data_IF_273084563157
#
_entry.id   IF_273084563157
#
_cell.length_a   1.000
_cell.length_b   1.000
_cell.length_c   1.000
_cell.angle_alpha   90.00
_cell.angle_beta   90.00
_cell.angle_gamma   90.00
#
_symmetry.space_group_name_H-M   'P 1'
#
loop_
_entity.id
_entity.type
_entity.pdbx_description
1 polymer ?
#
# COMPACT_ATOMS: atom_id res chain seq x y z
N UNK A 1 65.42 54.74 -36.60
CA UNK A 1 65.21 54.61 -35.93
C UNK A 1 63.74 54.68 -35.65
N UNK A 2 63.30 53.68 -35.34
CA UNK A 2 62.55 53.55 -33.99
C UNK A 2 61.67 53.62 -33.63
N UNK A 3 60.69 52.77 -34.08
CA UNK A 3 59.84 52.29 -32.60
C UNK A 3 58.69 52.78 -32.10
N UNK A 4 57.34 52.46 -32.18
CA UNK A 4 56.39 51.39 -31.10
C UNK A 4 55.10 51.14 -31.63
N UNK A 5 54.98 49.86 -31.44
CA UNK A 5 54.02 49.37 -31.09
C UNK A 5 53.81 48.79 -29.83
N UNK A 6 52.32 48.94 -28.82
CA UNK A 6 52.15 47.75 -27.97
C UNK A 6 50.77 48.34 -27.05
N UNK A 7 50.23 48.09 -26.93
CA UNK A 7 49.19 47.86 -25.39
C UNK A 7 48.82 48.24 -24.55
N UNK A 8 47.82 48.87 -24.22
CA UNK A 8 47.09 49.26 -23.11
C UNK A 8 46.07 48.19 -23.08
N UNK A 9 46.28 47.26 -21.89
CA UNK A 9 45.28 46.57 -21.32
C UNK A 9 45.79 45.81 -20.21
N UNK A 10 45.11 46.40 -18.92
CA UNK A 10 44.94 45.64 -17.60
C UNK A 10 44.22 46.43 -16.67
N UNK A 11 42.79 46.50 -16.64
CA UNK A 11 41.99 46.21 -15.67
C UNK A 11 41.99 46.36 -14.67
N UNK A 12 41.44 46.97 -13.62
CA UNK A 12 41.17 47.02 -12.59
C UNK A 12 39.43 46.18 -12.16
N UNK A 13 39.45 45.05 -11.29
CA UNK A 13 38.91 43.97 -11.18
C UNK A 13 38.82 43.72 -9.58
N UNK A 14 38.02 44.78 -8.75
CA UNK A 14 37.26 44.45 -7.18
C UNK A 14 36.46 43.79 -7.33
N UNK A 15 35.84 42.75 -7.95
CA UNK A 15 34.72 41.89 -8.52
C UNK A 15 35.32 40.11 -8.29
N UNK A 16 36.63 40.20 -8.53
CA UNK A 16 37.33 38.91 -8.46
C UNK A 16 37.40 38.06 -7.04
N UNK A 17 37.31 38.56 -6.21
CA UNK A 17 37.93 38.32 -5.09
C UNK A 17 36.95 37.45 -4.01
N UNK A 18 35.25 38.03 -4.01
CA UNK A 18 34.28 37.08 -3.24
C UNK A 18 34.49 35.91 -4.10
N UNK A 19 34.50 35.53 -5.58
CA UNK A 19 34.50 34.40 -6.53
C UNK A 19 35.62 33.68 -6.23
N UNK A 20 36.24 34.29 -5.72
CA UNK A 20 38.04 33.09 -5.66
C UNK A 20 37.86 32.66 -4.45
N UNK A 21 36.81 33.27 -3.37
CA UNK A 21 37.10 33.50 -1.69
C UNK A 21 36.10 31.79 -1.74
N UNK A 22 34.86 32.02 -2.75
CA UNK A 22 33.85 30.87 -2.51
C UNK A 22 34.48 29.72 -3.28
N UNK A 23 35.06 29.99 -4.06
CA UNK A 23 35.77 28.86 -4.99
C UNK A 23 36.72 27.89 -4.14
N UNK A 24 37.43 28.51 -3.37
CA UNK A 24 38.28 27.94 -2.39
C UNK A 24 37.76 27.51 -1.02
N UNK A 25 36.75 28.01 -0.54
CA UNK A 25 35.47 27.26 0.31
C UNK A 25 35.07 25.66 -0.37
N UNK A 26 34.65 25.93 -1.57
CA UNK A 26 34.03 24.93 -2.17
C UNK A 26 35.33 23.50 -2.47
N UNK A 27 36.29 24.28 -2.94
CA UNK A 27 37.76 22.65 -2.81
C UNK A 27 38.06 22.11 -1.75
N UNK A 28 37.94 23.09 -0.73
CA UNK A 28 38.39 22.61 0.31
C UNK A 28 36.99 22.15 1.42
N UNK A 29 36.28 21.87 1.24
CA UNK A 29 35.14 21.16 1.36
C UNK A 29 35.19 19.93 0.76
N UNK A 30 35.31 19.95 -0.64
CA UNK A 30 35.08 18.55 -1.51
C UNK A 30 36.49 17.84 -0.90
N UNK A 31 37.53 18.32 -0.80
CA UNK A 31 38.73 17.69 0.15
C UNK A 31 38.39 16.78 1.24
N UNK A 32 37.48 17.58 2.35
CA UNK A 32 37.21 16.97 3.40
C UNK A 32 36.04 15.69 3.06
N UNK A 33 35.46 16.06 2.87
CA UNK A 33 34.89 14.99 2.37
C UNK A 33 35.45 13.47 1.36
N UNK A 34 35.70 13.99 0.84
CA UNK A 34 36.58 12.67 -0.21
C UNK A 34 37.61 11.71 0.97
N UNK A 35 38.65 12.79 2.02
CA UNK A 35 39.02 12.21 3.04
C UNK A 35 38.53 11.75 3.90
N UNK A 36 37.26 11.92 4.48
CA UNK A 36 35.96 11.40 5.10
C UNK A 36 35.91 9.78 4.92
N UNK A 37 35.54 9.53 3.44
CA UNK A 37 34.65 8.59 2.70
C UNK A 37 35.92 7.72 2.76
N UNK A 38 37.48 8.17 2.28
CA UNK A 38 38.65 7.28 2.27
C UNK A 38 39.00 6.59 3.39
N UNK A 39 38.95 7.37 4.68
CA UNK A 39 38.89 6.18 6.16
C UNK A 39 38.50 5.68 6.39
N UNK A 40 36.81 5.54 6.00
CA UNK A 40 35.63 4.98 6.57
C UNK A 40 35.38 3.89 5.82
N UNK A 41 35.97 3.76 4.11
CA UNK A 41 36.12 3.24 3.26
C UNK A 41 36.96 1.62 3.85
N UNK A 42 37.86 2.33 3.88
CA UNK A 42 39.35 0.73 3.76
C UNK A 42 39.30 0.88 5.45
N UNK A 43 39.07 1.31 6.83
CA UNK A 43 39.19 0.70 7.59
C UNK A 43 38.04 -0.33 8.20
N UNK A 44 37.70 -1.42 6.89
CA UNK A 44 36.32 -1.84 7.51
C UNK A 44 37.43 -2.82 7.82
N UNK A 45 37.56 -3.49 9.13
CA UNK A 45 38.49 -4.87 10.15
C UNK A 45 37.11 -5.73 9.45
N UNK A 46 38.15 -6.93 8.59
CA UNK A 46 36.84 -8.10 8.37
C UNK A 46 36.78 -8.30 9.61
N UNK A 47 35.60 -8.91 9.82
CA UNK A 47 34.75 -9.51 10.93
C UNK A 47 35.03 -11.06 11.35
N UNK A 48 36.27 -11.18 11.77
CA UNK A 48 37.03 -12.77 11.76
C UNK A 48 35.91 -13.31 13.20
N UNK A 49 34.71 -14.13 12.74
CA UNK A 49 34.01 -14.78 13.62
C UNK A 49 34.43 -16.04 14.06
N UNK A 50 34.98 -15.81 15.93
CA UNK A 50 35.56 -16.61 16.45
C UNK A 50 34.73 -17.63 17.22
N UNK A 51 34.08 -18.82 17.09
CA UNK A 51 33.31 -19.70 18.03
C UNK A 51 33.72 -19.43 19.08
N UNK A 52 33.53 -18.86 20.49
CA UNK A 52 33.82 -19.11 22.12
C UNK A 52 33.09 -20.22 22.34
N UNK A 53 34.16 -21.19 22.36
CA UNK A 53 33.95 -22.87 22.76
C UNK A 53 33.05 -22.59 23.90
N UNK A 54 31.80 -22.63 24.24
CA UNK A 54 30.57 -23.29 25.30
C UNK A 54 31.26 -24.16 26.06
N UNK A 55 31.53 -24.33 26.83
CA UNK A 55 31.40 -25.37 28.29
C UNK A 55 29.95 -26.00 28.38
N UNK A 56 29.52 -26.21 27.91
CA UNK A 56 28.10 -27.24 28.43
C UNK A 56 28.04 -27.75 29.31
N UNK A 57 27.54 -28.01 30.65
CA UNK A 57 27.99 -28.68 31.99
C UNK A 57 26.74 -29.84 31.28
N UNK A 58 27.51 -31.27 31.14
CA UNK A 58 26.78 -32.38 30.99
C UNK A 58 25.79 -32.79 31.96
N UNK A 59 24.79 -32.20 32.30
CA UNK A 59 23.54 -32.99 32.90
C UNK A 59 22.92 -33.94 33.01
N UNK A 60 23.33 -34.83 33.38
CA UNK A 60 22.65 -36.24 33.18
C UNK A 60 21.36 -35.92 33.76
N UNK A 61 20.32 -36.33 33.01
CA UNK A 61 18.50 -36.15 32.89
C UNK A 61 18.29 -37.27 33.99
N UNK A 62 17.76 -36.91 35.42
CA UNK A 62 17.03 -37.69 35.96
C UNK A 62 15.86 -38.28 35.33
N UNK A 63 15.93 -39.28 35.16
CA UNK A 63 14.50 -40.05 35.22
C UNK A 63 13.69 -39.98 35.67
N UNK A 64 12.64 -39.65 35.33
CA UNK A 64 11.19 -39.57 36.38
C UNK A 64 10.60 -41.08 36.33
N UNK A 65 11.29 -41.58 37.84
CA UNK A 65 10.48 -43.09 38.19
C UNK A 65 9.00 -42.50 38.66
N UNK A 66 8.22 -42.79 37.80
CA UNK A 66 6.61 -42.37 38.27
C UNK A 66 6.14 -43.73 38.53
N UNK A 67 5.90 -43.98 40.25
CA UNK A 67 5.07 -45.47 40.05
C UNK A 67 4.31 -44.98 39.78
N UNK A 68 3.57 -45.59 38.51
CA UNK A 68 2.50 -46.38 37.82
C UNK A 68 1.25 -47.05 38.72
N UNK A 69 0.95 -46.89 39.94
CA UNK A 69 -0.41 -47.57 40.02
C UNK A 69 -0.73 -48.45 39.23
N UNK A 70 -0.77 -49.19 38.21
CA UNK A 70 -1.46 -50.10 37.61
C UNK A 70 -2.92 -50.96 38.25
N UNK A 71 -3.59 -49.98 39.15
CA UNK A 71 -4.95 -50.53 39.27
C UNK A 71 -5.64 -51.00 37.88
N UNK A 72 -5.65 -52.54 37.22
CA UNK A 72 -6.08 -52.74 36.11
C UNK A 72 -7.40 -52.86 36.40
N UNK A 73 -8.42 -52.28 35.32
CA UNK A 73 -9.58 -52.00 35.10
C UNK A 73 -9.64 -53.16 34.58
N UNK A 74 -10.27 -54.38 34.76
CA UNK A 74 -10.67 -54.98 34.00
C UNK A 74 -11.90 -54.48 32.88
N UNK A 75 -11.05 -54.65 31.54
CA UNK A 75 -12.01 -54.17 30.49
C UNK A 75 -13.12 -55.74 30.05
N UNK A 76 -13.95 -55.48 30.22
CA UNK A 76 -15.35 -56.44 30.22
C UNK A 76 -14.95 -56.71 28.34
N UNK A 77 -14.67 -57.85 27.59
CA UNK A 77 -14.66 -57.90 26.10
C UNK A 77 -16.14 -57.50 25.58
N UNK A 78 -16.70 -56.30 24.62
CA UNK A 78 -17.89 -56.13 24.08
C UNK A 78 -18.29 -58.04 23.55
N UNK A 79 -19.59 -58.41 23.35
CA UNK A 79 -20.31 -59.32 23.04
C UNK A 79 -20.70 -58.99 21.67
N UNK A 80 -20.04 -59.33 20.73
CA UNK A 80 -20.23 -59.00 19.36
C UNK A 80 -22.16 -59.58 18.87
N UNK A 81 -22.75 -58.40 18.99
CA UNK A 81 -24.26 -59.11 18.31
C UNK A 81 -24.26 -58.81 16.93
N UNK A 82 -24.47 -60.09 16.15
CA UNK A 82 -24.78 -60.89 14.74
C UNK A 82 -25.36 -59.67 14.22
N UNK A 83 -24.29 -58.59 13.47
CA UNK A 83 -25.32 -58.27 12.35
C UNK A 83 -26.61 -57.91 11.28
N UNK A 84 -27.51 -57.42 11.61
CA UNK A 84 -28.63 -57.70 10.38
C UNK A 84 -28.30 -57.45 8.97
N UNK A 85 -27.85 -58.41 8.67
CA UNK A 85 -27.32 -58.21 6.75
C UNK A 85 -28.39 -57.12 6.04
N UNK A 86 -28.87 -56.25 6.46
CA UNK A 86 -29.70 -55.83 5.33
C UNK A 86 -28.90 -55.39 3.62
N UNK A 87 -29.16 -55.70 2.97
CA UNK A 87 -28.67 -55.95 1.34
C UNK A 87 -29.01 -54.56 1.31
N UNK A 88 -28.37 -53.17 1.23
CA UNK A 88 -29.07 -51.71 0.38
C UNK A 88 -28.91 -52.02 -0.88
N UNK A 89 -30.11 -51.79 -1.40
CA UNK A 89 -30.25 -52.04 -3.24
C UNK A 89 -29.52 -50.82 -3.58
N UNK A 90 -28.63 -50.87 -3.89
CA UNK A 90 -27.55 -50.06 -4.56
C UNK A 90 -28.46 -49.08 -5.99
N UNK A 91 -28.64 -48.05 -5.95
CA UNK A 91 -28.77 -47.31 -7.18
C UNK A 91 -28.85 -45.92 -6.44
N UNK A 92 -28.03 -45.59 -5.96
CA UNK A 92 -27.58 -43.75 -5.86
C UNK A 92 -25.93 -43.83 -6.22
N UNK A 93 -26.26 -42.99 -7.37
CA UNK A 93 -24.75 -42.15 -8.05
C UNK A 93 -24.21 -40.95 -7.36
N UNK A 94 -23.38 -41.70 -6.43
CA UNK A 94 -22.53 -40.81 -5.69
C UNK A 94 -21.97 -39.99 -6.52
N UNK A 95 -21.26 -38.58 -6.56
CA UNK A 95 -20.95 -37.76 -7.15
C UNK A 95 -19.72 -37.93 -6.27
N UNK A 96 -18.33 -38.20 -7.32
CA UNK A 96 -16.71 -38.50 -6.98
C UNK A 96 -16.56 -36.94 -6.49
N UNK A 97 -16.75 -37.17 -4.97
CA UNK A 97 -16.13 -35.47 -4.13
C UNK A 97 -14.42 -35.84 -3.91
N UNK A 98 -13.95 -35.65 -5.08
CA UNK A 98 -12.28 -35.03 -4.90
C UNK A 98 -11.81 -34.69 -3.66
N UNK A 99 -11.32 -35.21 -3.17
CA UNK A 99 -10.75 -34.66 -2.09
C UNK A 99 -9.78 -33.49 -2.84
N UNK A 100 -9.86 -31.94 -2.85
CA UNK A 100 -8.26 -30.97 -3.04
C UNK A 100 -7.03 -31.70 -2.20
N UNK A 101 -6.44 -32.24 -3.39
CA UNK A 101 -4.81 -32.56 -2.86
C UNK A 101 -4.19 -31.47 -2.02
N UNK A 102 -4.31 -31.89 -0.78
CA UNK A 102 -3.68 -30.84 0.11
C UNK A 102 -1.68 -30.98 -0.10
N UNK A 103 -1.32 -30.11 -1.19
CA UNK A 103 -0.26 -29.90 -1.44
C UNK A 103 0.19 -28.74 -0.93
N UNK A 104 0.67 -29.23 0.29
CA UNK A 104 1.22 -28.47 1.79
C UNK A 104 2.11 -29.38 2.64
N UNK A 105 1.15 -30.30 3.03
CA UNK A 105 2.41 -31.17 3.85
C UNK A 105 3.29 -32.39 3.19
N UNK A 106 4.29 -31.70 3.18
CA UNK A 106 5.49 -32.76 2.83
C UNK A 106 6.00 -33.46 4.13
N UNK A 107 5.40 -34.15 4.40
CA UNK A 107 5.67 -35.50 5.43
C UNK A 107 7.49 -35.82 5.33
N UNK A 108 7.74 -34.75 6.00
CA UNK A 108 9.12 -34.72 6.22
C UNK A 108 9.40 -35.64 7.66
N UNK A 109 9.55 -36.99 7.60
CA UNK A 109 9.80 -38.01 8.32
C UNK A 109 11.61 -37.74 8.08
N UNK A 110 11.91 -36.34 9.20
CA UNK A 110 13.52 -36.41 9.71
C UNK A 110 13.49 -35.48 10.99
N UNK A 111 14.02 -36.49 11.61
CA UNK A 111 14.74 -36.15 12.96
C UNK A 111 13.92 -35.22 13.67
N UNK A 112 13.65 -35.84 14.64
CA UNK A 112 12.67 -35.20 16.31
C UNK A 112 13.88 -35.38 17.04
N UNK A 113 14.64 -34.05 17.06
CA UNK A 113 15.59 -33.86 18.34
C UNK A 113 14.99 -32.20 19.33
N UNK A 114 13.78 -32.63 19.92
CA UNK A 114 13.31 -31.53 21.10
C UNK A 114 13.23 -30.19 20.55
N UNK A 115 11.78 -30.11 20.40
CA UNK A 115 11.26 -28.79 20.38
C UNK A 115 9.97 -29.25 21.03
N UNK A 116 9.68 -29.23 22.34
CA UNK A 116 7.95 -29.88 22.66
C UNK A 116 6.97 -28.86 22.34
N UNK A 117 5.81 -29.23 21.53
CA UNK A 117 4.61 -28.43 21.76
C UNK A 117 4.62 -27.44 22.95
N UNK A 118 4.73 -26.23 22.58
CA UNK A 118 4.64 -25.22 23.78
C UNK A 118 5.43 -24.04 23.55
N UNK A 119 6.88 -23.86 22.83
CA UNK A 119 7.99 -23.07 22.96
C UNK A 119 7.80 -22.57 21.36
N UNK A 120 7.53 -21.44 20.81
CA UNK A 120 8.60 -20.87 19.51
C UNK A 120 8.46 -21.70 18.08
N UNK A 121 7.46 -22.29 17.76
CA UNK A 121 7.24 -23.04 16.70
C UNK A 121 5.97 -23.35 16.69
N UNK A 122 5.30 -22.37 15.68
CA UNK A 122 4.14 -22.57 15.14
C UNK A 122 4.23 -23.64 13.85
N UNK A 123 3.32 -24.30 13.81
CA UNK A 123 3.51 -25.46 12.17
C UNK A 123 3.96 -24.84 11.14
N UNK A 124 4.91 -25.78 10.77
CA UNK A 124 6.01 -25.64 9.56
C UNK A 124 5.06 -24.40 8.14
N UNK A 125 4.14 -23.75 8.41
CA UNK A 125 3.17 -22.92 7.14
C UNK A 125 4.65 -21.78 7.22
N UNK A 126 5.00 -22.07 6.29
CA UNK A 126 6.10 -20.67 5.52
C UNK A 126 4.97 -19.51 5.34
N UNK A 127 4.86 -18.57 6.39
CA UNK A 127 4.11 -17.43 5.73
C UNK A 127 4.19 -16.70 4.38
N UNK A 128 3.25 -16.47 3.48
CA UNK A 128 3.55 -16.62 2.00
C UNK A 128 3.85 -15.04 1.81
N UNK A 129 4.91 -15.18 0.83
CA UNK A 129 5.33 -14.34 0.57
C UNK A 129 4.59 -13.52 -0.68
N UNK A 130 4.49 -12.23 -0.59
CA UNK A 130 3.76 -11.09 -1.67
C UNK A 130 4.83 -10.32 -1.84
N UNK A 131 4.68 -9.90 -3.66
CA UNK A 131 5.15 -8.88 -4.17
C UNK A 131 4.49 -7.98 -4.76
N UNK A 132 4.46 -6.94 -4.30
CA UNK A 132 3.52 -5.71 -4.94
C UNK A 132 4.18 -4.73 -5.35
N UNK A 133 4.47 -4.60 -6.62
CA UNK A 133 4.98 -3.44 -7.69
C UNK A 133 6.67 -3.36 -6.64
N UNK A 134 6.97 -4.32 -6.26
CA UNK A 134 8.63 -4.11 -5.74
C UNK A 134 8.73 -4.32 -4.49
N UNK A 135 7.13 -4.02 -3.54
CA UNK A 135 6.92 -3.89 -2.17
C UNK A 135 6.79 -5.63 -1.79
N UNK A 136 7.69 -6.15 -0.73
CA UNK A 136 7.57 -7.47 -0.02
C UNK A 136 6.91 -7.34 0.90
N UNK A 137 5.84 -8.30 1.34
CA UNK A 137 5.49 -8.29 2.92
C UNK A 137 4.72 -9.99 2.89
N UNK A 138 4.54 -10.31 4.27
CA UNK A 138 3.77 -11.41 5.00
C UNK A 138 3.18 -11.44 6.08
N UNK A 139 1.67 -12.15 5.33
CA UNK A 139 0.73 -11.72 6.10
C UNK A 139 -0.28 -12.29 6.10
N UNK A 140 -0.88 -13.24 6.92
CA UNK A 140 -2.32 -13.85 6.56
C UNK A 140 -3.19 -13.15 6.27
N UNK A 141 -3.63 -11.73 6.70
CA UNK A 141 -4.65 -11.09 6.58
C UNK A 141 -4.56 -9.68 5.84
N UNK A 142 -4.72 -9.74 4.64
CA UNK A 142 -4.12 -8.74 3.65
C UNK A 142 -4.70 -7.69 3.54
N UNK A 143 -4.71 -6.38 2.84
CA UNK A 143 -5.63 -5.38 2.87
C UNK A 143 -5.22 -4.41 1.80
N UNK A 144 -6.07 -4.30 0.67
CA UNK A 144 -5.65 -3.81 -0.62
C UNK A 144 -6.38 -2.46 -0.80
N UNK A 145 -5.86 -1.39 -0.92
CA UNK A 145 -6.44 -0.05 -1.09
C UNK A 145 -6.01 0.13 -2.43
N UNK A 146 -7.17 0.66 -3.55
CA UNK A 146 -6.48 1.21 -4.84
C UNK A 146 -6.99 2.77 -5.15
N UNK A 147 -6.38 3.48 -4.97
CA UNK A 147 -6.99 5.19 -5.49
C UNK A 147 -7.53 4.81 -7.06
N UNK A 148 -8.71 5.23 -7.15
CA UNK A 148 -9.40 5.10 -8.07
C UNK A 148 -9.87 6.51 -8.22
N UNK A 149 -9.85 7.61 -7.76
CA UNK A 149 -9.35 9.31 -8.15
C UNK A 149 -9.43 9.76 -9.45
N UNK A 150 -9.57 10.95 -9.86
CA UNK A 150 -8.97 11.32 -11.34
C UNK A 150 -7.74 11.95 -11.25
N UNK A 151 -6.91 12.23 -10.04
CA UNK A 151 -5.84 11.91 -9.88
C UNK A 151 -4.51 11.27 -10.41
N UNK A 152 -5.03 9.29 -10.26
CA UNK A 152 -3.98 8.48 -11.12
C UNK A 152 -4.17 8.76 -12.35
N UNK A 153 -5.25 9.40 -13.00
CA UNK A 153 -5.38 9.30 -14.46
C UNK A 153 -5.29 10.41 -15.15
N UNK A 154 -4.68 10.96 -14.66
CA UNK A 154 -4.04 12.26 -15.31
C UNK A 154 -3.11 11.92 -16.09
N UNK A 155 -3.30 13.22 -17.98
CA UNK A 155 -2.07 12.66 -18.82
C UNK A 155 -0.77 12.27 -18.25
N UNK A 156 0.13 12.99 -17.17
CA UNK A 156 1.18 13.00 -16.68
C UNK A 156 1.34 11.75 -15.73
N UNK A 157 0.41 11.05 -15.56
CA UNK A 157 0.61 9.68 -15.02
C UNK A 157 0.62 8.36 -15.86
N UNK A 158 -0.01 9.26 -16.83
CA UNK A 158 -0.06 7.75 -18.02
C UNK A 158 -1.45 7.85 -18.68
N UNK A 159 -2.47 9.03 -18.03
CA UNK A 159 -3.87 8.44 -18.56
C UNK A 159 -4.60 7.74 -18.13
N UNK A 160 -5.79 7.80 -18.25
CA UNK A 160 -6.86 6.22 -18.16
C UNK A 160 -5.69 4.94 -18.76
N UNK A 161 -5.58 4.87 -19.82
CA UNK A 161 -4.83 3.52 -20.09
C UNK A 161 -3.63 3.09 -18.74
N UNK A 162 -3.27 3.96 -18.51
CA UNK A 162 -2.33 3.56 -16.95
C UNK A 162 -2.96 2.97 -16.02
N UNK A 163 -3.37 2.91 -15.53
CA UNK A 163 -4.79 2.76 -14.61
C UNK A 163 -5.32 1.28 -15.33
N UNK A 164 -5.62 0.84 -16.34
CA UNK A 164 -5.95 -0.44 -16.93
C UNK A 164 -4.67 -1.45 -16.54
N UNK A 165 -3.28 -0.77 -16.88
CA UNK A 165 -1.69 -1.55 -16.54
C UNK A 165 -1.81 -2.34 -14.44
N UNK A 166 -2.33 -0.97 -14.01
CA UNK A 166 -2.32 -1.46 -12.55
C UNK A 166 -3.32 -2.82 -11.95
N UNK A 167 -4.61 -2.36 -12.50
CA UNK A 167 -5.68 -3.38 -12.35
C UNK A 167 -5.16 -4.58 -12.51
N UNK A 168 -4.89 -4.63 -13.89
CA UNK A 168 -4.54 -6.10 -14.63
C UNK A 168 -3.32 -6.70 -13.55
N UNK A 169 -2.31 -5.98 -13.10
CA UNK A 169 -1.67 -6.43 -12.44
C UNK A 169 -2.14 -6.56 -10.75
N UNK A 170 -2.53 -6.13 -10.43
CA UNK A 170 -3.08 -6.53 -8.94
C UNK A 170 -3.93 -7.83 -9.08
N UNK A 171 -4.74 -7.90 -9.43
CA UNK A 171 -5.92 -8.87 -10.08
C UNK A 171 -4.81 -10.03 -10.21
N UNK A 172 -3.58 -10.22 -10.91
CA UNK A 172 -2.51 -11.15 -10.95
C UNK A 172 -1.96 -11.88 -9.92
N UNK A 173 -2.04 -10.53 -9.13
CA UNK A 173 -1.01 -11.34 -7.57
C UNK A 173 -1.70 -11.26 -6.54
N UNK A 174 -2.93 -11.25 -6.65
CA UNK A 174 -4.17 -12.11 -5.99
C UNK A 174 -4.06 -13.17 -6.52
N UNK A 175 -4.48 -13.58 -7.74
CA UNK A 175 -3.98 -14.87 -8.24
C UNK A 175 -2.86 -15.85 -7.60
N UNK A 176 -2.30 -14.91 -7.05
CA UNK A 176 -0.93 -15.90 -7.18
C UNK A 176 -0.99 -16.04 -5.53
N UNK A 177 -2.24 -15.59 -4.86
CA UNK A 177 -2.32 -15.57 -3.07
C UNK A 177 -2.33 -17.14 -2.86
N UNK A 178 -2.24 -17.95 -1.51
CA UNK A 178 -2.48 -19.03 -0.95
C UNK A 178 -3.38 -18.78 -0.55
N UNK A 179 -4.85 -19.72 -1.27
CA UNK A 179 -6.09 -19.70 -0.30
C UNK A 179 -6.17 -19.52 1.52
N UNK A 180 -5.08 -19.76 2.17
CA UNK A 180 -5.19 -19.91 3.14
C UNK A 180 -5.35 -18.30 3.59
N UNK A 181 -4.33 -17.48 2.98
CA UNK A 181 -4.38 -16.20 3.33
C UNK A 181 -6.25 -15.23 3.50
N UNK A 182 -6.49 -14.41 3.71
CA UNK A 182 -7.76 -13.44 4.30
C UNK A 182 -7.37 -12.31 3.25
N UNK A 183 -8.04 -11.93 2.61
CA UNK A 183 -8.01 -10.95 2.12
C UNK A 183 -9.45 -9.59 1.73
N UNK A 184 -9.01 -8.81 1.32
CA UNK A 184 -10.23 -7.97 1.27
C UNK A 184 -9.53 -6.59 0.29
N UNK A 185 -10.10 -6.09 -0.63
CA UNK A 185 -9.88 -4.93 -1.44
C UNK A 185 -10.89 -3.66 -1.74
N UNK A 186 -10.41 -2.53 -1.27
CA UNK A 186 -11.36 -1.39 -1.25
C UNK A 186 -10.82 -0.41 -2.62
N UNK A 187 -11.67 0.59 -2.81
CA UNK A 187 -10.92 1.53 -3.69
C UNK A 187 -11.66 3.27 -3.04
N UNK A 188 -11.38 3.92 -3.44
CA UNK A 188 -11.80 5.08 -2.69
C UNK A 188 -11.60 6.53 -3.80
N UNK A 189 -11.93 7.69 -4.13
CA UNK A 189 -12.05 8.51 -4.62
C UNK A 189 -13.41 8.82 -5.05
N UNK A 190 -14.51 8.99 -4.86
CA UNK A 190 -15.75 9.29 -5.45
C UNK A 190 -16.92 8.33 -4.83
N UNK A 191 -16.77 7.71 -4.00
CA UNK A 191 -17.49 6.49 -3.52
C UNK A 191 -16.51 5.54 -2.63
N UNK A 192 -15.90 5.43 -1.47
CA UNK A 192 -15.57 4.86 -0.94
C UNK A 192 -16.07 3.16 -0.40
N UNK A 193 -15.77 2.51 -1.12
CA UNK A 193 -16.08 1.03 -1.32
C UNK A 193 -15.49 -0.18 -1.01
N UNK A 194 -15.67 -1.33 -0.20
CA UNK A 194 -15.05 -2.33 0.07
C UNK A 194 -15.69 -3.47 -0.88
N UNK A 195 -14.83 -4.19 -1.61
CA UNK A 195 -15.87 -5.45 -2.63
C UNK A 195 -16.27 -6.47 -1.38
N UNK A 196 -15.76 -7.04 -0.48
CA UNK A 196 -16.20 -7.88 0.73
C UNK A 196 -16.99 -7.35 2.11
N UNK A 197 -17.74 -7.56 2.57
CA UNK A 197 -17.92 -6.68 3.99
C UNK A 197 -17.08 -6.75 5.09
N UNK A 198 -16.20 -8.13 5.20
CA UNK A 198 -14.88 -8.58 5.56
C UNK A 198 -14.04 -9.49 4.79
N UNK A 199 -12.81 -9.33 5.26
CA UNK A 199 -11.64 -10.46 5.04
C UNK A 199 -12.04 -11.51 4.45
N UNK A 200 -12.34 -12.49 3.52
CA UNK A 200 -11.89 -13.39 2.58
C UNK A 200 -11.27 -14.69 2.02
N UNK A 201 -11.07 -15.85 2.19
CA UNK A 201 -9.88 -16.72 1.62
C UNK A 201 -9.40 -16.39 0.10
N UNK A 202 -8.21 -15.98 -0.35
CA UNK A 202 -8.15 -15.65 -1.37
C UNK A 202 -8.29 -17.49 -2.66
N UNK A 203 -9.11 -17.81 -2.26
CA UNK A 203 -9.49 -18.55 -3.04
C UNK A 203 -10.08 -18.10 -4.89
N UNK A 204 -9.85 -19.19 -6.00
CA UNK A 204 -10.19 -18.62 -7.30
C UNK A 204 -11.73 -18.06 -6.97
N UNK A 205 -12.32 -18.42 -6.74
CA UNK A 205 -13.92 -17.56 -6.52
C UNK A 205 -14.07 -16.26 -6.17
N UNK A 206 -13.43 -16.00 -5.00
CA UNK A 206 -13.26 -14.49 -4.70
C UNK A 206 -12.35 -13.39 -5.32
N UNK A 207 -11.07 -14.41 -6.03
CA UNK A 207 -10.08 -13.47 -6.59
C UNK A 207 -10.64 -13.51 -8.29
N UNK A 208 -11.68 -13.60 -8.32
CA UNK A 208 -12.31 -13.83 -9.68
C UNK A 208 -13.65 -12.90 -9.48
N UNK A 209 -14.01 -12.61 -8.43
CA UNK A 209 -14.82 -11.43 -7.91
C UNK A 209 -14.05 -10.13 -8.25
N UNK A 210 -13.20 -10.16 -7.28
CA UNK A 210 -12.35 -8.89 -7.63
C UNK A 210 -11.69 -8.88 -9.12
N UNK A 211 -11.56 -9.57 -9.80
CA UNK A 211 -11.65 -9.44 -11.64
C UNK A 211 -13.00 -8.69 -12.12
N UNK A 212 -13.68 -9.24 -12.21
CA UNK A 212 -15.04 -9.15 -12.39
C UNK A 212 -15.75 -7.59 -12.26
N UNK A 213 -15.06 -7.09 -10.78
CA UNK A 213 -14.90 -5.69 -9.93
C UNK A 213 -14.35 -5.00 -10.54
N UNK A 214 -13.12 -5.42 -10.67
CA UNK A 214 -12.42 -4.02 -11.26
C UNK A 214 -12.36 -4.21 -12.81
N UNK A 215 -12.34 -5.08 -13.18
CA UNK A 215 -12.73 -5.11 -15.39
C UNK A 215 -13.06 -3.94 -15.91
N UNK A 216 -14.61 -3.51 -15.39
CA UNK A 216 -14.59 -2.08 -16.11
C UNK A 216 -14.45 -0.84 -15.04
N UNK A 217 -13.73 -1.05 -13.80
CA UNK A 217 -13.23 0.27 -12.94
C UNK A 217 -12.62 0.56 -14.15
N UNK A 218 -12.71 2.75 -14.77
CA UNK A 218 -11.69 3.02 -15.65
C UNK A 218 -11.22 2.54 -16.89
N UNK A 219 -12.04 1.45 -17.46
CA UNK A 219 -11.63 0.73 -18.58
C UNK A 219 -11.90 2.11 -19.77
N UNK A 220 -10.69 1.51 -20.55
CA UNK A 220 -11.00 2.69 -21.60
C UNK A 220 -11.86 1.93 -22.95
N UNK A 221 -13.07 2.78 -22.89
CA UNK A 221 -13.92 2.51 -24.17
C UNK A 221 -14.26 3.79 -24.97
N UNK A 222 -14.45 3.16 -26.57
CA UNK A 222 -14.92 4.09 -27.95
C UNK A 222 -16.09 4.79 -26.96
N UNK A 223 -15.68 6.19 -27.74
CA UNK A 223 -16.65 7.13 -27.12
C UNK A 223 -17.15 7.62 -25.88
N UNK A 224 -15.81 7.32 -24.69
CA UNK A 224 -15.96 7.67 -23.35
C UNK A 224 -16.24 8.87 -23.23
N UNK A 225 -17.24 9.25 -22.15
CA UNK A 225 -17.50 10.91 -22.09
C UNK A 225 -16.51 11.38 -20.99
N UNK A 226 -16.32 12.69 -20.80
CA UNK A 226 -15.46 13.60 -19.81
C UNK A 226 -15.70 13.23 -18.64
N UNK A 227 -16.89 12.09 -18.20
CA UNK A 227 -17.02 12.06 -16.73
C UNK A 227 -17.31 10.54 -16.67
N UNK A 228 -16.75 9.75 -17.51
CA UNK A 228 -17.38 8.42 -17.54
C UNK A 228 -15.80 7.18 -16.74
N UNK A 229 -15.07 8.32 -15.69
CA UNK A 229 -14.38 7.44 -14.45
C UNK A 229 -14.39 7.39 -13.29
N UNK A 230 -14.01 7.13 -12.49
CA UNK A 230 -13.83 6.98 -10.69
C UNK A 230 -14.47 5.51 -10.35
N UNK A 231 -14.74 5.78 -9.47
CA UNK A 231 -15.25 4.16 -8.84
C UNK A 231 -16.74 4.22 -9.25
N UNK A 232 -17.42 5.00 -9.68
CA UNK A 232 -18.76 4.97 -10.13
C UNK A 232 -18.69 3.50 -11.37
N UNK A 233 -17.25 3.47 -12.22
CA UNK A 233 -17.29 2.62 -13.28
C UNK A 233 -17.04 1.38 -12.63
N UNK A 234 -16.99 1.14 -11.87
CA UNK A 234 -16.57 -0.44 -11.11
C UNK A 234 -17.65 -1.67 -11.42
N UNK A 235 -17.24 -2.85 -11.45
CA UNK A 235 -18.50 -3.53 -11.73
C UNK A 235 -19.35 -3.49 -10.36
N UNK A 236 -20.48 -5.02 -10.63
CA UNK A 236 -21.55 -4.46 -9.62
C UNK A 236 -21.06 -5.41 -8.03
N UNK A 237 -21.74 -5.12 -7.48
CA UNK A 237 -21.58 -5.02 -6.23
C UNK A 237 -20.41 -4.17 -5.09
N UNK A 238 -19.85 -5.12 -4.05
CA UNK A 238 -19.12 -4.08 -3.42
C UNK A 238 -20.15 -3.55 -1.54
N UNK A 239 -19.57 -3.25 -0.73
CA UNK A 239 -19.94 -2.90 0.27
C UNK A 239 -19.60 -1.25 0.70
N UNK A 240 -20.49 -0.26 0.68
CA UNK A 240 -20.13 1.26 0.79
C UNK A 240 -19.35 0.94 2.40
N UNK A 241 -18.33 2.00 2.28
CA UNK A 241 -17.42 2.07 3.72
C UNK A 241 -18.23 2.84 4.79
N UNK A 242 -19.40 2.40 5.32
CA UNK A 242 -20.29 3.52 5.61
C UNK A 242 -19.53 3.44 7.30
N UNK A 243 -20.69 3.60 8.20
CA UNK A 243 -20.61 3.62 9.87
C UNK A 243 -19.26 4.93 10.21
N UNK A 244 -19.29 5.16 11.61
CA UNK A 244 -18.08 5.83 12.61
C UNK A 244 -16.73 4.95 12.83
N UNK A 245 -15.94 5.77 11.86
CA UNK A 245 -14.81 5.06 12.07
C UNK A 245 -13.56 6.25 12.66
N UNK A 246 -14.56 6.91 13.75
CA UNK A 246 -13.84 8.01 13.83
C UNK A 246 -13.00 7.23 15.22
N UNK A 247 -11.80 7.44 15.13
CA UNK A 247 -10.61 6.74 16.45
C UNK A 247 -9.66 7.85 17.26
N UNK A 248 -9.27 8.24 17.83
CA UNK A 248 -8.46 8.90 18.80
C UNK A 248 -7.61 8.58 17.63
N UNK A 249 -6.32 9.41 17.55
CA UNK A 249 -6.17 10.95 17.55
C UNK A 249 -7.13 11.63 16.35
N UNK A 250 -7.69 10.56 15.67
CA UNK A 250 -9.02 11.30 14.93
C UNK A 250 -10.14 12.75 15.34
N UNK A 251 -10.16 13.76 15.38
CA UNK A 251 -11.17 14.12 15.58
C UNK A 251 -12.72 13.83 14.44
N UNK A 252 -12.49 13.23 13.24
CA UNK A 252 -13.49 12.99 12.52
C UNK A 252 -13.50 11.89 11.93
N UNK A 253 -13.93 11.10 11.26
CA UNK A 253 -13.51 10.03 9.85
C UNK A 253 -12.71 10.27 8.82
N UNK A 254 -11.55 10.55 8.26
CA UNK A 254 -11.01 10.98 7.22
C UNK A 254 -11.38 10.60 6.36
N UNK A 255 -11.76 11.28 5.00
CA UNK A 255 -11.48 11.13 3.99
C UNK A 255 -9.97 10.30 2.89
N UNK A 256 -10.55 10.10 1.62
CA UNK A 256 -9.44 9.86 0.53
C UNK A 256 -9.17 7.99 1.08
N UNK A 257 -7.77 7.63 0.95
CA UNK A 257 -7.14 6.27 1.58
C UNK A 257 -7.30 6.05 2.97
N UNK A 258 -7.49 7.25 3.66
CA UNK A 258 -7.33 6.72 5.34
C UNK A 258 -8.70 6.20 5.43
N UNK A 259 -10.13 6.14 4.65
CA UNK A 259 -10.78 5.98 5.37
C UNK A 259 -11.09 4.20 4.71
N UNK A 260 -11.10 3.25 4.11
CA UNK A 260 -10.51 2.68 3.74
C UNK A 260 -9.24 1.94 4.55
N UNK A 261 -8.21 2.64 5.14
CA UNK A 261 -7.49 1.92 5.80
C UNK A 261 -7.94 1.60 7.14
N UNK A 262 -8.81 2.63 7.89
CA UNK A 262 -9.27 2.26 9.08
C UNK A 262 -10.22 1.67 8.85
N UNK A 263 -10.86 0.74 7.99
CA UNK A 263 -11.63 -0.18 7.62
C UNK A 263 -10.52 -1.64 8.03
N UNK A 264 -9.19 -1.58 6.87
CA UNK A 264 -8.58 -2.28 6.81
C UNK A 264 -8.15 -2.73 8.26
N UNK A 265 -7.91 -1.79 8.87
CA UNK A 265 -7.14 -2.21 10.01
C UNK A 265 -8.39 -2.66 11.58
N UNK A 266 -9.77 -1.98 11.23
CA UNK A 266 -11.34 -2.54 12.01
C UNK A 266 -11.03 -4.66 11.88
N UNK A 267 -10.90 -4.47 10.45
CA UNK A 267 -10.81 -6.04 9.94
C UNK A 267 -9.75 -6.79 10.62
N UNK A 268 -8.72 -6.72 11.19
CA UNK A 268 -7.38 -6.95 11.70
C UNK A 268 -6.83 -6.91 10.67
N UNK A 269 -6.28 -6.71 9.12
CA UNK A 269 -5.04 -6.66 8.26
C UNK A 269 -4.17 -6.80 9.06
N UNK A 270 -3.20 -7.76 8.86
CA UNK A 270 -2.07 -7.48 9.69
C UNK A 270 -0.77 -6.57 8.26
N UNK A 271 -1.71 -7.08 7.19
CA UNK A 271 -0.51 -5.89 5.92
C UNK A 271 -1.44 -5.68 4.99
N UNK A 272 -1.12 -3.81 5.05
CA UNK A 272 -2.07 -3.14 4.25
C UNK A 272 -1.50 -2.69 2.99
N UNK A 273 -1.83 -2.93 1.77
CA UNK A 273 -1.03 -1.86 0.69
C UNK A 273 -1.73 -0.58 -0.19
N UNK A 274 -1.88 0.49 -0.20
CA UNK A 274 -1.72 1.40 -0.40
C UNK A 274 -1.18 1.92 -2.05
N UNK A 275 -2.12 1.87 -3.16
CA UNK A 275 -1.51 1.88 -4.44
C UNK A 275 -2.52 3.59 -4.58
N UNK A 276 -1.24 4.92 -4.39
CA UNK A 276 -2.11 6.05 -4.69
C UNK A 276 -0.93 6.70 -5.53
N UNK A 277 -1.28 7.91 -6.13
CA UNK A 277 -0.48 9.16 -6.35
C UNK A 277 -0.27 10.23 -5.85
N UNK A 278 -0.88 9.88 -4.23
CA UNK A 278 -0.54 11.38 -3.25
C UNK A 278 -0.88 11.07 -1.79
N UNK A 279 -0.79 11.85 -1.18
CA UNK A 279 -1.13 11.75 0.64
C UNK A 279 -2.68 12.39 -0.03
N UNK A 280 -3.25 12.87 -0.14
CA UNK A 280 -4.84 13.49 -0.47
C UNK A 280 -5.10 14.43 0.63
N UNK A 281 -6.07 14.36 0.95
CA UNK A 281 -6.74 15.64 1.32
C UNK A 281 -7.42 14.92 2.92
N UNK A 282 -6.53 14.17 4.01
CA UNK A 282 -6.64 13.62 4.97
C UNK A 282 -6.84 14.69 6.09
N UNK A 283 -7.93 15.31 6.17
CA UNK A 283 -8.24 16.59 6.42
C UNK A 283 -9.25 15.94 7.69
N UNK A 284 -8.92 17.09 9.38
CA UNK A 284 -9.68 17.15 10.60
C UNK A 284 -10.62 17.99 9.98
N UNK A 285 -11.49 18.59 11.31
CA UNK A 285 -12.09 19.90 11.09
C UNK A 285 -11.59 21.20 10.76
N UNK A 286 -12.55 21.91 10.07
CA UNK A 286 -12.38 23.41 9.53
C UNK A 286 -12.86 24.01 10.26
N UNK A 287 -11.29 25.42 10.40
CA UNK A 287 -12.12 26.67 10.59
C UNK A 287 -12.22 27.78 9.47
N UNK A 288 -13.18 28.28 9.81
CA UNK A 288 -13.22 29.63 8.76
C UNK A 288 -12.10 30.78 9.22
N UNK A 289 -11.80 31.16 7.63
CA UNK A 289 -11.06 32.24 7.69
C UNK A 289 -11.48 33.34 6.88
N UNK A 290 -10.85 34.60 7.31
CA UNK A 290 -11.60 35.49 5.90
C UNK A 290 -10.41 35.18 4.81
N UNK A 291 -11.16 35.86 3.23
CA UNK A 291 -10.23 35.96 2.03
C UNK A 291 -10.77 37.12 1.89
N UNK A 292 -9.42 37.55 1.03
CA UNK A 292 -9.90 38.66 -0.22
C UNK A 292 -10.13 38.50 -1.14
N UNK A 293 -11.65 38.21 -1.57
CA UNK A 293 -12.54 37.67 -2.32
C UNK A 293 -14.15 38.74 -2.59
N UNK A 294 -13.81 39.53 -3.47
CA UNK A 294 -14.61 40.72 -3.61
C UNK A 294 -15.74 39.83 -4.96
N UNK A 295 -17.03 40.32 -4.75
CA UNK A 295 -18.48 40.17 -5.94
C UNK A 295 -17.56 40.00 -7.38
N UNK A 296 -16.36 40.84 -7.23
CA UNK A 296 -16.25 41.08 -8.90
C UNK A 296 -14.93 40.33 -9.21
N UNK A 297 -14.86 39.46 -8.43
CA UNK A 297 -13.72 38.14 -8.34
C UNK A 297 -14.01 37.13 -8.38
N UNK A 298 -15.73 36.87 -7.71
CA UNK A 298 -16.37 35.86 -7.47
C UNK A 298 -16.93 35.89 -9.39
N UNK A 299 -17.58 37.25 -10.14
CA UNK A 299 -17.72 37.34 -11.45
C UNK A 299 -16.51 36.70 -12.44
N UNK A 300 -15.87 37.57 -12.01
CA UNK A 300 -14.80 36.96 -12.91
C UNK A 300 -13.81 35.50 -13.44
N UNK A 301 -13.98 34.92 -11.93
CA UNK A 301 -14.21 33.06 -11.59
C UNK A 301 -14.85 32.56 -12.89
N UNK A 302 -16.18 32.97 -12.56
CA UNK A 302 -17.37 32.16 -12.81
C UNK A 302 -17.20 32.02 -14.40
N UNK A 303 -17.07 33.56 -14.82
CA UNK A 303 -16.92 33.74 -16.37
C UNK A 303 -15.44 32.53 -16.93
N UNK A 304 -14.32 32.98 -16.56
CA UNK A 304 -13.18 31.97 -16.42
C UNK A 304 -12.92 30.91 -16.11
N UNK A 305 -13.89 30.29 -15.27
CA UNK A 305 -14.45 28.85 -15.00
C UNK A 305 -15.44 28.21 -16.40
N UNK A 306 -15.91 29.35 -16.91
CA UNK A 306 -17.14 28.61 -18.12
C UNK A 306 -16.21 28.63 -19.07
N UNK A 307 -15.17 29.59 -19.46
CA UNK A 307 -14.90 29.55 -20.19
C UNK A 307 -13.18 28.22 -20.87
N UNK A 308 -13.20 27.70 -19.31
CA UNK A 308 -12.15 26.82 -19.19
C UNK A 308 -13.05 25.16 -19.44
N UNK A 309 -14.32 25.53 -19.29
CA UNK A 309 -14.92 24.25 -18.53
C UNK A 309 -15.56 23.50 -20.83
N UNK A 310 -15.88 25.34 -21.29
CA UNK A 310 -15.81 25.04 -23.03
C UNK A 310 -14.70 24.73 -23.79
N UNK A 311 -13.50 25.27 -22.77
CA UNK A 311 -11.67 24.55 -23.66
C UNK A 311 -11.59 23.31 -23.50
N UNK A 312 -12.18 22.62 -22.39
CA UNK A 312 -12.29 21.42 -21.80
C UNK A 312 -12.77 20.27 -22.62
N UNK A 313 -14.16 20.67 -22.93
CA UNK A 313 -15.25 19.76 -23.59
C UNK A 313 -15.03 19.65 -25.00
N UNK A 314 -14.40 21.31 -25.71
CA UNK A 314 -13.45 20.78 -27.11
C UNK A 314 -12.37 20.33 -27.39
N UNK A 315 -11.83 20.41 -26.31
CA UNK A 315 -10.31 19.30 -25.92
C UNK A 315 -10.68 17.68 -26.08
N UNK A 316 -11.22 17.58 -25.42
CA UNK A 316 -11.86 16.25 -24.90
C UNK A 316 -13.14 16.08 -26.66
N UNK A 317 -13.74 16.32 -26.93
CA UNK A 317 -14.10 16.21 -28.41
C UNK A 317 -13.56 16.16 -29.47
N UNK A 318 -12.15 16.75 -29.63
CA UNK A 318 -10.98 16.30 -30.14
C UNK A 318 -10.45 15.31 -30.08
N UNK A 319 -10.37 14.55 -28.73
CA UNK A 319 -9.48 13.72 -28.21
C UNK A 319 -10.51 12.57 -28.67
N UNK A 320 -11.81 12.04 -28.45
CA UNK A 320 -12.87 11.45 -28.81
C UNK A 320 -13.04 11.12 -30.45
N UNK A 321 -12.95 12.12 -31.62
CA UNK A 321 -12.65 12.49 -32.77
C UNK A 321 -11.63 11.13 -33.31
N UNK A 322 -10.47 11.65 -32.55
CA UNK A 322 -8.90 10.82 -32.44
C UNK A 322 -9.22 9.41 -32.16
N UNK A 323 -10.39 8.92 -31.43
CA UNK A 323 -10.21 7.52 -30.66
C UNK A 323 -9.28 7.35 -29.74
N UNK A 324 -8.89 8.47 -28.68
CA UNK A 324 -8.62 9.05 -27.67
C UNK A 324 -9.22 9.15 -26.18
N UNK A 325 -8.79 8.41 -25.19
CA UNK A 325 -9.39 8.48 -23.97
C UNK A 325 -9.30 10.09 -23.95
N UNK A 326 -10.64 10.55 -23.07
CA UNK A 326 -11.19 11.97 -22.09
C UNK A 326 -9.46 12.26 -21.63
N UNK A 327 -9.43 13.69 -21.48
CA UNK A 327 -8.62 14.09 -20.40
C UNK A 327 -8.60 14.25 -19.50
N UNK A 328 -8.72 13.83 -18.38
CA UNK A 328 -8.67 13.42 -16.88
C UNK A 328 -8.10 15.09 -16.40
N UNK A 329 -8.54 16.03 -15.73
CA UNK A 329 -8.54 17.06 -14.46
C UNK A 329 -9.12 17.03 -13.17
N UNK A 330 -8.24 16.35 -12.41
CA UNK A 330 -8.14 16.28 -11.05
C UNK A 330 -7.93 17.60 -10.38
N UNK A 331 -8.88 17.38 -9.04
CA UNK A 331 -8.49 19.09 -8.41
C UNK A 331 -9.52 20.46 -8.51
N UNK A 332 -10.78 20.16 -9.61
CA UNK A 332 -12.12 20.83 -9.74
C UNK A 332 -11.86 22.37 -10.73
N UNK A 333 -12.31 23.31 -10.06
CA UNK A 333 -12.91 24.71 -11.32
C UNK A 333 -11.14 25.03 -11.24
N UNK A 334 -10.55 25.16 -10.12
CA UNK A 334 -9.32 25.44 -9.84
C UNK A 334 -7.96 24.81 -10.55
N UNK A 335 -8.23 23.57 -11.05
CA UNK A 335 -7.39 22.56 -11.53
C UNK A 335 -7.91 23.00 -12.98
N UNK A 336 -8.82 23.25 -13.60
CA UNK A 336 -9.49 23.32 -14.79
C UNK A 336 -9.23 25.01 -15.21
N UNK A 337 -9.33 25.58 -14.20
CA UNK A 337 -8.31 27.02 -14.57
C UNK A 337 -6.85 27.07 -14.79
N UNK A 338 -6.09 26.48 -14.17
CA UNK A 338 -4.74 26.18 -14.59
C UNK A 338 -4.50 25.87 -15.90
N UNK A 339 -5.63 24.39 -16.01
CA UNK A 339 -5.05 23.87 -17.63
C UNK A 339 -5.33 24.85 -18.45
N UNK A 340 -6.51 25.75 -18.70
CA UNK A 340 -6.60 26.19 -20.30
C UNK A 340 -6.84 27.74 -19.92
N UNK A 341 -6.68 28.50 -18.68
CA UNK A 341 -6.72 29.68 -17.97
C UNK A 341 -5.92 30.38 -17.52
N UNK A 342 -4.69 30.10 -17.22
CA UNK A 342 -3.24 30.14 -16.20
C UNK A 342 -3.30 31.37 -15.78
N UNK A 343 -3.69 32.56 -16.40
CA UNK A 343 -3.36 33.98 -15.71
C UNK A 343 -4.54 34.08 -14.90
N UNK A 344 -5.88 33.43 -14.92
CA UNK A 344 -6.78 33.52 -13.98
C UNK A 344 -6.63 33.53 -12.44
N UNK A 345 -7.30 34.33 -11.68
CA UNK A 345 -7.00 34.47 -10.31
C UNK A 345 -8.15 33.12 -9.74
N UNK A 346 -7.10 32.56 -9.00
CA UNK A 346 -7.56 30.98 -8.77
C UNK A 346 -8.19 31.24 -7.52
N UNK A 347 -9.84 31.09 -6.75
CA UNK A 347 -10.38 31.30 -5.22
C UNK A 347 -9.82 30.29 -4.51
N UNK A 348 -8.99 31.48 -3.41
CA UNK A 348 -8.81 30.26 -2.12
C UNK A 348 -9.55 30.09 -1.34
N UNK A 349 -9.22 29.15 -0.63
CA UNK A 349 -9.94 27.98 0.40
C UNK A 349 -10.67 29.05 1.66
N UNK A 350 -12.02 29.70 2.13
CA UNK A 350 -11.92 29.78 2.65
C UNK A 350 -12.66 29.45 3.82
N UNK A 351 -11.97 28.11 4.14
CA UNK A 351 -11.62 27.14 5.37
C UNK A 351 -9.85 26.72 4.99
N UNK A 352 -9.80 26.27 6.48
CA UNK A 352 -8.24 25.79 7.02
C UNK A 352 -8.84 24.84 7.50
N UNK A 353 -7.69 23.51 7.29
CA UNK A 353 -8.12 22.66 7.37
C UNK A 353 -7.22 21.94 8.74
N UNK A 354 -7.06 21.18 9.70
CA UNK A 354 -6.31 20.77 10.12
C UNK A 354 -5.62 19.30 8.84
N UNK A 355 -4.46 19.09 9.02
CA UNK A 355 -3.71 17.65 7.96
C UNK A 355 -3.47 17.01 8.68
N UNK A 356 -4.11 16.03 8.70
CA UNK A 356 -3.61 14.78 9.88
C UNK A 356 -2.00 14.37 9.47
N UNK A 357 -1.35 14.24 10.25
CA UNK A 357 0.17 13.91 10.19
C UNK A 357 0.04 11.90 9.91
N UNK A 358 0.74 11.82 9.51
CA UNK A 358 1.91 10.42 9.56
C UNK A 358 1.69 9.68 10.64
N UNK A 359 2.09 10.38 11.90
CA UNK A 359 1.96 9.67 13.46
C UNK A 359 0.31 9.83 13.88
N UNK A 360 -0.38 10.93 13.61
CA UNK A 360 -1.43 10.16 13.62
C UNK A 360 -2.55 9.43 13.35
N UNK A 361 -2.05 9.23 11.83
CA UNK A 361 -2.46 8.25 11.28
C UNK A 361 -2.25 6.64 11.52
N UNK A 362 -0.84 6.84 12.17
CA UNK A 362 -0.32 5.46 12.31
C UNK A 362 -0.65 4.75 14.30
N UNK A 363 -1.16 5.75 14.53
CA UNK A 363 -1.22 5.84 16.52
C UNK A 363 -3.44 5.34 16.25
N UNK A 364 -3.81 6.25 14.93
CA UNK A 364 -5.15 5.41 14.59
C UNK A 364 -5.42 4.34 14.41
N UNK A 365 -4.50 3.74 13.18
CA UNK A 365 -4.53 2.27 13.08
C UNK A 365 -4.19 1.43 14.14
N UNK A 366 -3.23 1.46 15.50
CA UNK A 366 -3.12 1.11 16.28
C UNK A 366 -4.32 1.16 17.26
N UNK A 367 -4.77 2.53 17.34
CA UNK A 367 -6.03 2.28 18.17
C UNK A 367 -7.65 1.52 17.84
N UNK A 368 -7.77 1.44 16.44
CA UNK A 368 -8.56 0.54 16.12
C UNK A 368 -8.33 -0.98 15.69
N UNK A 369 -6.94 -1.38 15.97
CA UNK A 369 -6.82 -2.75 16.10
C UNK A 369 -7.57 -2.95 17.58
N UNK A 370 -6.85 -2.27 18.22
CA UNK A 370 -7.03 -2.59 19.76
C UNK A 370 -8.30 -2.60 20.30
N UNK A 371 -9.13 -1.57 19.89
CA UNK A 371 -10.28 -1.72 20.16
C UNK A 371 -11.30 -2.81 20.00
N UNK A 372 -11.07 -3.43 18.49
CA UNK A 372 -11.96 -4.07 17.52
C UNK A 372 -11.53 -5.70 18.51
N UNK A 373 -9.90 -6.00 19.43
CA UNK A 373 -9.13 -6.73 19.81
C UNK A 373 -10.00 -6.66 20.70
N UNK A 374 -10.18 -5.90 22.01
CA UNK A 374 -11.11 -5.81 23.09
C UNK A 374 -12.61 -6.28 23.21
N UNK A 375 -12.83 -6.05 21.99
CA UNK A 375 -14.34 -6.39 21.73
C UNK A 375 -14.59 -7.94 21.38
N UNK A 376 -13.66 -8.69 20.52
CA UNK A 376 -13.39 -10.15 20.24
C UNK A 376 -12.74 -10.92 21.62
N UNK A 377 -11.86 -10.32 22.98
CA UNK A 377 -11.35 -11.11 23.65
C UNK A 377 -12.66 -10.95 25.01
N UNK A 378 -14.10 -10.88 24.71
CA UNK A 378 -15.14 -11.45 25.34
C UNK A 378 -14.76 -12.95 26.26
N UNK A 379 -13.73 -13.89 25.88
CA UNK A 379 -13.42 -14.79 26.55
C UNK A 379 -12.20 -15.63 26.69
N UNK A 380 -11.90 -15.44 28.09
CA UNK A 380 -10.33 -15.97 28.40
C UNK A 380 -8.97 -15.63 27.72
N UNK A 381 -7.78 -15.14 28.56
CA UNK A 381 -6.50 -15.23 28.03
C UNK A 381 -5.94 -14.06 28.01
N UNK A 382 -5.10 -13.93 29.18
CA UNK A 382 -3.35 -12.97 29.00
C UNK A 382 -2.88 -12.90 27.96
N UNK A 383 -3.31 -11.13 27.53
CA UNK A 383 -3.00 -10.57 25.62
C UNK A 383 -1.46 -9.73 26.86
N UNK A 384 -0.22 -10.50 26.27
CA UNK A 384 0.49 -9.46 26.61
C UNK A 384 0.81 -8.23 25.86
N UNK A 385 0.62 -6.87 26.57
CA UNK A 385 0.79 -5.50 25.93
C UNK A 385 2.15 -5.19 25.10
N UNK A 386 2.10 -5.50 24.02
CA UNK A 386 3.55 -5.36 23.56
C UNK A 386 3.10 -5.54 21.90
N UNK A 387 3.36 -4.20 21.17
CA UNK A 387 3.58 -4.13 19.59
C UNK A 387 2.61 -4.74 18.75
N UNK A 388 1.74 -3.38 18.25
CA UNK A 388 1.13 -3.96 16.58
C UNK A 388 2.06 -3.93 15.79
N UNK A 389 1.56 -5.56 15.43
CA UNK A 389 2.48 -5.80 14.64
C UNK A 389 1.82 -6.38 13.33
N UNK A 390 1.43 -4.96 12.49
CA UNK A 390 0.73 -4.85 11.00
C UNK A 390 2.02 -3.84 10.53
N UNK A 391 2.19 -4.23 9.37
CA UNK A 391 3.11 -3.62 7.90
C UNK A 391 1.59 -2.44 7.14
N UNK A 392 1.97 -1.33 6.95
CA UNK A 392 1.49 -0.72 6.12
C UNK A 392 2.44 -0.20 4.75
N UNK A 393 1.42 -0.42 4.07
CA UNK A 393 2.99 -0.60 2.58
C UNK A 393 2.51 0.51 1.48
N UNK A 394 3.13 1.08 0.86
CA UNK A 394 2.69 2.34 0.13
C UNK A 394 3.82 1.95 -0.84
N UNK A 395 2.72 1.82 -2.32
CA UNK A 395 2.74 1.97 -3.95
C UNK A 395 2.68 3.19 -4.06
N UNK A 396 3.34 4.45 -4.44
CA UNK A 396 3.47 5.52 -4.50
C UNK A 396 3.59 6.12 -6.19
N UNK A 397 2.60 6.15 -6.75
CA UNK A 397 2.59 5.94 -8.62
C UNK A 397 2.73 7.92 -8.73
N UNK A 398 3.68 8.01 -9.60
CA UNK A 398 4.21 9.59 -9.90
C UNK A 398 4.42 9.54 -11.15
N UNK A 399 3.91 11.25 -11.81
CA UNK A 399 4.68 11.37 -12.70
C UNK A 399 5.87 10.90 -13.58
N UNK A 400 6.33 11.15 -15.00
CA UNK A 400 7.39 10.15 -14.82
C UNK A 400 8.38 11.31 -15.30
N UNK A 401 8.01 12.84 -15.03
CA UNK A 401 8.89 13.94 -15.07
C UNK A 401 8.98 14.26 -13.51
N UNK A 402 8.20 13.76 -12.37
CA UNK A 402 8.59 14.16 -11.19
C UNK A 402 10.43 13.78 -10.56
N UNK A 403 10.70 14.73 -10.25
CA UNK A 403 12.30 14.72 -9.34
C UNK A 403 12.61 13.35 -7.93
N UNK A 404 13.43 12.92 -8.08
CA UNK A 404 13.86 11.62 -7.23
C UNK A 404 13.68 11.74 -5.76
N UNK A 405 12.89 13.04 -5.65
CA UNK A 405 12.27 12.99 -3.64
C UNK A 405 11.01 12.14 -3.80
N UNK A 406 11.53 11.68 -2.43
CA UNK A 406 10.30 10.61 -1.92
C UNK A 406 9.34 11.94 -1.21
N UNK A 407 7.85 11.04 -1.24
CA UNK A 407 6.84 11.85 -0.25
C UNK A 407 6.81 11.52 0.91
N UNK A 408 7.90 12.40 1.47
CA UNK A 408 7.79 12.32 3.10
C UNK A 408 7.05 11.87 3.92
N UNK A 409 5.60 11.99 3.82
CA UNK A 409 4.94 11.27 4.47
C UNK A 409 4.45 10.23 4.61
N UNK A 410 4.73 9.28 3.15
CA UNK A 410 4.59 8.16 3.06
C UNK A 410 5.78 7.42 3.57
N UNK A 411 6.62 7.83 3.91
CA UNK A 411 8.14 7.23 4.41
C UNK A 411 8.04 7.32 5.65
N UNK A 412 7.26 8.42 6.27
CA UNK A 412 7.02 8.50 7.79
C UNK A 412 5.95 7.39 8.02
N UNK A 413 4.87 7.04 7.17
CA UNK A 413 3.94 6.41 8.10
C UNK A 413 4.19 5.52 7.78
N UNK A 414 5.35 4.65 6.88
CA UNK A 414 5.65 3.33 6.32
C UNK A 414 6.63 2.97 7.09
N UNK A 415 7.68 3.88 7.52
CA UNK A 415 8.49 3.35 8.80
C UNK A 415 7.56 3.48 10.40
N UNK A 416 6.76 4.15 10.73
CA UNK A 416 6.06 4.06 11.81
C UNK A 416 5.11 2.90 11.87
N UNK A 417 4.72 1.85 11.06
CA UNK A 417 3.92 1.01 10.54
C UNK A 417 4.76 -0.20 10.71
N UNK A 418 5.91 -0.43 10.26
CA UNK A 418 7.13 -1.36 10.09
C UNK A 418 6.55 -2.06 8.68
N UNK A 419 6.40 -1.18 7.31
CA UNK A 419 5.84 -1.31 5.83
C UNK A 419 7.14 -0.75 5.39
N UNK A 420 6.59 -0.68 3.89
CA UNK A 420 7.74 0.06 2.90
C UNK A 420 7.39 0.78 1.93
N UNK A 421 8.09 1.68 1.43
CA UNK A 421 7.16 2.39 0.85
C UNK A 421 8.17 2.38 -1.01
N UNK A 422 7.25 2.19 -1.81
CA UNK A 422 7.41 2.03 -3.29
C UNK A 422 7.57 3.15 -3.95
N UNK A 423 8.19 3.70 -5.35
CA UNK A 423 7.69 4.63 -5.89
C UNK A 423 7.90 4.13 -7.45
N UNK A 424 6.63 4.43 -7.74
CA UNK A 424 6.73 3.73 -9.71
C UNK A 424 6.36 5.03 -10.50
N UNK A 425 7.17 5.30 -11.35
CA UNK A 425 7.45 6.51 -12.13
C UNK A 425 7.04 6.14 -13.40
N UNK A 426 5.59 6.93 -13.64
CA UNK A 426 5.31 6.85 -15.19
C UNK A 426 4.73 5.53 -15.63
N UNK A 427 4.34 5.45 -16.78
CA UNK A 427 3.65 4.28 -17.48
C UNK A 427 4.74 3.18 -17.60
N UNK A 428 6.10 3.62 -17.77
CA UNK A 428 7.38 2.43 -18.53
C UNK A 428 7.19 1.70 -17.24
N UNK A 429 7.44 2.32 -16.04
CA UNK A 429 7.65 1.61 -14.86
C UNK A 429 6.15 0.64 -14.41
N UNK A 430 5.60 1.29 -14.33
CA UNK A 430 4.31 0.54 -14.05
C UNK A 430 4.34 -1.11 -15.05
N UNK A 431 4.79 -0.85 -16.21
CA UNK A 431 4.84 -1.84 -17.49
C UNK A 431 6.21 -2.85 -16.71
N UNK A 432 7.25 -2.36 -16.50
CA UNK A 432 8.51 -3.26 -15.96
C UNK A 432 8.07 -4.31 -14.92
N UNK A 433 7.32 -3.63 -13.88
CA UNK A 433 6.69 -4.38 -13.00
C UNK A 433 5.92 -5.24 -13.48
N UNK A 434 5.28 -5.42 -14.70
CA UNK A 434 4.34 -6.19 -15.45
C UNK A 434 5.43 -7.57 -15.92
N UNK A 435 6.40 -7.14 -17.08
CA UNK A 435 7.29 -8.47 -17.21
C UNK A 435 8.34 -8.67 -16.29
N UNK A 436 8.82 -8.36 -15.25
CA UNK A 436 9.46 -8.78 -14.44
C UNK A 436 8.63 -10.21 -13.62
N UNK A 437 7.72 -10.40 -13.90
CA UNK A 437 6.71 -11.28 -13.18
C UNK A 437 6.19 -12.73 -13.95
N UNK A 438 6.47 -12.21 -15.68
CA UNK A 438 6.36 -12.97 -15.90
C UNK A 438 7.65 -13.99 -16.41
N UNK A 439 8.69 -14.07 -15.95
CA UNK A 439 9.82 -15.00 -16.01
C UNK A 439 9.53 -15.75 -14.65
#
# INVERSE_FOLDING_TARGET
>A
MSTLLRKQFLTKHAKSSAALISLGIHAVLIVLALSFVAVTVIQKDDQVFEAVPVKRPNIRLKKLQVPVNIKRRKTQKPKLRKRIVVQPKLNQVMPDIKMPEITGLKGGMGNAAGAGLGGAGGLGFSMPEMKLFGVKSRGEKVFIILDASGFMMTDKMGGIPAYTIIKSELVRILEGLNSTVLFNIAIYGGGDVALFPSLVPANAENVAKVGEWLKPLNAVTKGMGDKDYGAKTRGKGGVGIGGDLKVEPLTNTPGDWARPALLGMRQQADVVFLLTCRWGLIRGHAKTRSIDWSESDEQRFKENVAKAKSLFRKDNSNRRAKGKPPRVIAGGDNALLRAYVPSARLKPSSKTFHNYSPKEMAEAFGNIQAERKAEALTKSGVGEKGKNKFSFNVIHFVSENAGSGKEEKFVKLTNLTHGEYSRVKGMAAIQSYVSENVE
#
